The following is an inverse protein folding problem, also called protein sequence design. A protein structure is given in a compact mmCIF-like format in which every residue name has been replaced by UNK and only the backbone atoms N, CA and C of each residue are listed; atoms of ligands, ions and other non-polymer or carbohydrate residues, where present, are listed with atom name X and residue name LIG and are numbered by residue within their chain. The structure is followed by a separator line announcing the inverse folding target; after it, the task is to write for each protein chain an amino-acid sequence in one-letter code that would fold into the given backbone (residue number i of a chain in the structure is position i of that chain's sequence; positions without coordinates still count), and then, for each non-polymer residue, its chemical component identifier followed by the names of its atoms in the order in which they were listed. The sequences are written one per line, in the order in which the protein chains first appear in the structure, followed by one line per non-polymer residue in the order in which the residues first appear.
data_IF_116211533325
#
_entry.id   IF_116211533325
#
_cell.length_a   1.000
_cell.length_b   1.000
_cell.length_c   1.000
_cell.angle_alpha   90.00
_cell.angle_beta   90.00
_cell.angle_gamma   90.00
#
_symmetry.space_group_name_H-M   'P 1'
#
loop_
_entity.id
_entity.type
_entity.pdbx_description
1 polymer ?
#
# COMPACT_ATOMS: atom_id res chain seq x y z
N UNK A 1 -35.71 -12.88 -2.55
CA UNK A 1 -35.86 -11.45 -3.12
C UNK A 1 -34.68 -11.84 -2.17
N UNK A 2 -33.71 -12.19 -2.42
CA UNK A 2 -32.19 -11.84 -1.40
C UNK A 2 -31.87 -10.79 -1.42
N UNK A 3 -31.20 -10.67 0.03
CA UNK A 3 -30.74 -9.57 0.67
C UNK A 3 -29.24 -9.63 0.27
N UNK A 4 -29.05 -8.69 0.00
CA UNK A 4 -27.11 -8.42 -0.17
C UNK A 4 -27.45 -6.78 0.26
N UNK A 5 -26.78 -6.22 1.37
CA UNK A 5 -25.90 -6.19 1.33
C UNK A 5 -25.50 -4.67 2.12
N UNK A 6 -25.30 -4.16 2.89
CA UNK A 6 -25.13 -2.78 2.95
C UNK A 6 -23.70 -2.39 2.36
N UNK A 7 -23.40 -1.20 2.11
CA UNK A 7 -22.47 -0.39 1.46
C UNK A 7 -21.00 -0.85 2.77
N UNK A 8 -20.44 -2.11 2.71
CA UNK A 8 -19.50 -1.90 3.62
C UNK A 8 -18.27 -1.18 3.09
N UNK A 9 -17.97 0.12 3.32
CA UNK A 9 -16.82 0.95 3.08
C UNK A 9 -15.56 0.75 3.58
N UNK A 10 -15.15 -0.02 1.94
CA UNK A 10 -13.50 -0.33 2.35
C UNK A 10 -12.81 0.37 2.90
N UNK A 11 -11.87 -0.34 3.64
CA UNK A 11 -10.62 1.47 4.56
C UNK A 11 -9.89 2.00 3.27
N UNK A 12 -9.63 2.79 3.07
CA UNK A 12 -8.96 3.70 2.16
C UNK A 12 -7.35 3.37 2.40
N UNK A 13 -7.06 2.61 3.36
CA UNK A 13 -5.50 2.50 3.87
C UNK A 13 -5.78 1.10 4.69
N UNK A 14 -4.76 0.37 4.40
CA UNK A 14 -4.61 -0.95 4.94
C UNK A 14 -2.71 -1.22 5.50
N UNK A 15 -3.20 -1.54 6.58
CA UNK A 15 -1.76 -1.71 6.90
C UNK A 15 -1.26 -3.46 6.68
N UNK A 16 -0.47 -4.30 5.83
CA UNK A 16 0.06 -5.29 6.05
C UNK A 16 1.33 -5.60 6.68
N UNK A 17 1.62 -5.89 7.44
CA UNK A 17 2.68 -6.66 8.34
C UNK A 17 2.93 -8.35 8.44
N UNK A 18 3.78 -9.06 7.87
CA UNK A 18 3.95 -10.74 8.43
C UNK A 18 4.70 -10.23 10.05
N UNK A 19 3.34 -11.60 10.27
CA UNK A 19 3.37 -11.76 11.32
C UNK A 19 5.08 -12.54 11.86
N UNK A 20 5.70 -11.95 12.98
CA UNK A 20 7.08 -12.07 12.86
C UNK A 20 8.21 -11.78 12.18
N UNK A 21 7.43 -10.99 11.12
CA UNK A 21 8.49 -9.93 10.12
C UNK A 21 9.16 -8.91 10.88
N UNK A 22 10.52 -8.10 9.91
CA UNK A 22 10.65 -7.24 10.67
C UNK A 22 10.05 -5.82 10.77
N UNK A 23 10.48 -5.16 11.43
CA UNK A 23 9.68 -3.84 12.19
C UNK A 23 10.03 -2.74 11.73
N UNK A 24 11.14 -2.71 10.53
CA UNK A 24 11.82 -1.88 9.62
C UNK A 24 10.92 -2.11 8.02
N UNK A 25 9.71 -3.17 7.90
CA UNK A 25 9.54 -3.16 6.90
C UNK A 25 7.68 -3.21 6.67
N UNK A 26 7.05 -2.15 6.17
CA UNK A 26 5.77 -2.70 6.26
C UNK A 26 5.65 -2.22 4.48
N UNK A 27 4.02 -2.79 4.63
CA UNK A 27 3.38 -2.58 2.81
C UNK A 27 1.96 -2.12 3.25
N UNK A 28 1.69 -1.23 2.69
CA UNK A 28 0.18 -0.12 2.83
C UNK A 28 -0.64 -0.84 1.50
N UNK A 29 -1.62 -1.47 1.85
CA UNK A 29 -2.43 -1.14 0.32
C UNK A 29 -3.48 0.17 0.81
N UNK A 30 -3.05 0.46 -0.39
CA UNK A 30 -3.86 2.18 -0.88
C UNK A 30 -5.24 1.60 -1.75
N UNK A 31 -6.24 1.65 -1.07
CA UNK A 31 -7.55 1.39 -2.29
C UNK A 31 -7.51 2.75 -2.93
N UNK A 32 -8.48 2.34 -4.14
CA UNK A 32 -8.87 3.33 -5.23
C UNK A 32 -7.88 4.33 -5.74
N UNK A 33 -6.58 4.08 -5.48
CA UNK A 33 -5.45 4.49 -5.75
C UNK A 33 -4.59 3.49 -6.93
N UNK A 34 -3.86 4.69 -8.08
CA UNK A 34 -3.30 3.54 -8.95
C UNK A 34 -1.89 4.55 -9.19
N UNK A 35 -0.44 4.44 -10.26
CA UNK A 35 0.39 5.03 -10.73
C UNK A 35 0.54 6.61 -10.46
N UNK A 36 -0.38 7.29 -10.45
CA UNK A 36 -0.56 8.41 -9.87
C UNK A 36 0.09 8.81 -8.62
N UNK A 37 -0.61 8.65 -7.59
CA UNK A 37 -0.23 8.41 -6.42
C UNK A 37 0.69 7.45 -5.92
N UNK A 38 0.84 6.56 -6.35
CA UNK A 38 2.03 5.76 -5.75
C UNK A 38 3.54 6.33 -6.69
N UNK A 39 3.42 6.63 -7.46
CA UNK A 39 4.75 6.86 -8.03
C UNK A 39 5.08 8.41 -7.48
N UNK A 40 4.19 9.07 -7.22
CA UNK A 40 5.02 10.68 -6.73
C UNK A 40 4.73 10.30 -5.10
N UNK A 41 4.28 9.36 -4.33
CA UNK A 41 4.40 8.97 -3.21
C UNK A 41 5.72 8.58 -3.04
N UNK A 42 6.62 6.86 -3.97
CA UNK A 42 7.72 6.76 -4.13
C UNK A 42 8.55 7.82 -4.47
N UNK A 43 8.44 8.32 -4.84
CA UNK A 43 9.05 9.78 -4.95
C UNK A 43 9.79 10.09 -3.95
N UNK A 44 9.02 10.53 -3.28
CA UNK A 44 9.11 11.58 -2.15
C UNK A 44 9.73 10.74 -1.39
N UNK A 45 9.23 9.64 -0.31
CA UNK A 45 9.99 9.17 0.25
C UNK A 45 11.23 8.38 0.18
N UNK A 46 11.44 7.86 -1.36
CA UNK A 46 12.79 7.85 -1.76
C UNK A 46 13.94 9.48 -1.45
N UNK A 47 12.99 10.37 -1.19
CA UNK A 47 14.53 11.41 -0.71
C UNK A 47 14.86 11.08 0.77
N UNK A 48 14.02 10.56 1.76
CA UNK A 48 14.28 10.44 2.89
C UNK A 48 15.51 9.11 3.15
N UNK A 49 16.49 9.22 3.82
CA UNK A 49 17.99 8.90 3.69
C UNK A 49 17.83 7.57 4.67
N UNK A 50 16.94 7.87 5.35
CA UNK A 50 16.78 6.13 6.23
C UNK A 50 15.74 5.32 5.63
N UNK A 51 15.54 5.86 4.39
CA UNK A 51 14.38 4.60 3.24
C UNK A 51 15.70 4.05 2.66
N UNK A 52 15.79 2.66 2.84
CA UNK A 52 16.63 1.86 2.30
C UNK A 52 15.80 1.53 1.03
N UNK A 53 14.55 0.94 0.88
CA UNK A 53 13.97 0.76 -0.32
C UNK A 53 12.59 1.39 0.17
N UNK A 54 11.83 1.97 -0.87
CA UNK A 54 10.33 1.90 -1.57
C UNK A 54 10.08 1.75 -2.55
N UNK A 55 9.05 0.98 -3.02
CA UNK A 55 8.24 0.74 -4.36
C UNK A 55 6.75 0.64 -3.97
N UNK A 56 5.70 0.30 -5.26
CA UNK A 56 4.92 0.22 -5.39
C UNK A 56 4.25 -0.55 -6.52
N UNK A 57 3.15 -1.57 -6.04
CA UNK A 57 2.98 -2.21 -7.74
C UNK A 57 0.96 -2.38 -7.63
N UNK A 58 0.68 -2.60 -8.76
CA UNK A 58 -1.15 -2.98 -9.13
C UNK A 58 -0.53 -4.40 -9.28
N UNK A 59 -1.44 -5.17 -8.15
CA UNK A 59 -1.44 -6.81 -8.44
C UNK A 59 -1.90 -7.17 -9.40
N UNK A 60 -2.89 -6.73 -10.24
CA UNK A 60 -3.76 -6.94 -11.18
C UNK A 60 -4.96 -5.87 -11.65
N UNK A 61 -4.08 -5.48 -13.23
CA UNK A 61 -4.87 -4.15 -13.49
C UNK A 61 -6.60 -3.98 -13.38
N UNK A 62 -7.13 -4.33 -13.44
CA UNK A 62 -8.85 -4.88 -12.88
C UNK A 62 -8.94 -5.01 -11.27
N UNK A 63 -8.01 -4.18 -10.60
CA UNK A 63 -8.12 -4.05 -8.82
C UNK A 63 -7.69 -2.62 -9.19
N UNK A 64 -8.48 -1.44 -8.10
CA UNK A 64 -7.91 -0.37 -8.51
C UNK A 64 -7.38 0.16 -6.74
N UNK A 65 -6.16 -0.55 -6.69
CA UNK A 65 -5.35 -0.33 -5.50
C UNK A 65 -3.91 -0.57 -5.45
N UNK A 66 -3.18 -0.08 -5.06
CA UNK A 66 -1.27 -0.39 -5.01
C UNK A 66 -1.28 -0.97 -3.63
N UNK A 67 -0.03 -1.69 -3.90
CA UNK A 67 0.55 -2.45 -2.32
C UNK A 67 2.12 -1.32 -2.53
N UNK A 68 2.09 -0.60 -1.74
CA UNK A 68 3.33 0.36 -1.26
C UNK A 68 4.02 -0.01 -0.44
N UNK A 69 5.47 -0.62 -0.51
CA UNK A 69 6.14 -1.11 0.43
C UNK A 69 7.16 -0.37 0.86
N UNK A 70 7.83 0.37 2.36
CA UNK A 70 8.68 0.88 2.75
C UNK A 70 9.60 -0.11 3.67
N UNK A 71 11.07 0.09 3.06
CA UNK A 71 11.61 -0.70 4.08
C UNK A 71 12.69 0.48 4.61
N UNK A 72 12.59 0.68 6.23
CA UNK A 72 14.04 1.55 6.64
C UNK A 72 15.55 1.02 6.87
N UNK A 73 16.23 1.42 6.75
CA UNK A 73 18.01 0.94 7.45
C UNK A 73 18.02 0.44 8.85
N UNK A 74 16.75 0.27 9.70
CA UNK A 74 16.77 -0.13 10.86
C UNK A 74 15.83 0.47 12.22
#
# INVERSE_FOLDING_TARGET
SMATGEDEKKPVLEVVQAEGGDDSCVTFVLHDEDHTLGNALRYMVMKNPEVEFCGYSITHPSESKINFRIQTRG
#
